data_IF_100876116253
#
_entry.id   IF_100876116253
#
_cell.length_a   1.000
_cell.length_b   1.000
_cell.length_c   1.000
_cell.angle_alpha   90.00
_cell.angle_beta   90.00
_cell.angle_gamma   90.00
#
_symmetry.space_group_name_H-M   'P 1'
#
loop_
_entity.id
_entity.type
_entity.pdbx_description
1 polymer ?
#
# COMPACT_ATOMS: atom_id res chain seq x y z
N UNK A 1 25.32 3.32 -31.90
CA UNK A 1 24.46 2.32 -32.07
C UNK A 1 23.30 2.57 -32.66
N UNK A 2 23.12 2.08 -33.82
CA UNK A 2 21.74 2.32 -35.08
C UNK A 2 20.82 1.63 -33.82
N UNK A 3 19.85 1.79 -33.44
CA UNK A 3 18.74 1.20 -33.21
C UNK A 3 17.99 0.93 -34.08
N UNK A 4 17.49 -0.66 -34.34
CA UNK A 4 16.75 -1.09 -35.49
C UNK A 4 14.91 -0.24 -35.69
N UNK A 5 14.42 0.16 -36.70
CA UNK A 5 13.26 0.39 -36.77
C UNK A 5 12.78 1.73 -36.18
N UNK A 6 11.59 2.18 -35.92
CA UNK A 6 11.60 3.56 -34.92
C UNK A 6 11.33 3.83 -33.63
N UNK A 7 12.16 4.71 -33.21
CA UNK A 7 11.95 4.81 -31.46
C UNK A 7 11.21 5.98 -31.22
N UNK A 8 10.05 5.64 -30.28
CA UNK A 8 9.28 6.24 -29.57
C UNK A 8 9.35 6.45 -28.06
N UNK A 9 9.19 7.66 -27.45
CA UNK A 9 9.06 7.20 -26.03
C UNK A 9 7.73 7.45 -25.70
N UNK A 10 7.11 6.53 -24.85
CA UNK A 10 6.16 6.85 -24.58
C UNK A 10 5.25 6.51 -23.16
N UNK A 11 4.32 6.14 -22.99
CA UNK A 11 3.19 6.14 -21.81
C UNK A 11 3.84 7.51 -20.98
N UNK A 12 4.12 6.92 -19.72
CA UNK A 12 4.18 7.27 -18.43
C UNK A 12 5.26 9.26 -18.60
N UNK A 13 6.43 8.76 -19.37
CA UNK A 13 6.89 9.47 -19.59
C UNK A 13 6.55 10.81 -20.20
N UNK A 14 5.87 10.63 -21.36
CA UNK A 14 5.18 11.35 -22.07
C UNK A 14 4.61 12.68 -21.50
N UNK A 15 3.41 11.55 -20.44
CA UNK A 15 2.47 12.12 -19.74
C UNK A 15 3.31 13.13 -18.96
N UNK A 16 3.95 12.72 -18.06
CA UNK A 16 4.36 13.71 -16.91
C UNK A 16 5.29 14.96 -17.95
N UNK A 17 5.96 14.68 -18.77
CA UNK A 17 6.55 15.59 -19.78
C UNK A 17 5.66 16.86 -20.23
N UNK A 18 4.17 16.56 -20.62
CA UNK A 18 3.14 17.26 -20.91
C UNK A 18 3.13 17.71 -20.08
N UNK A 19 3.04 17.54 -18.34
CA UNK A 19 2.55 17.90 -17.44
C UNK A 19 3.96 18.80 -16.95
N UNK A 20 4.84 19.15 -17.34
CA UNK A 20 5.81 19.87 -16.68
C UNK A 20 6.56 19.32 -15.49
N UNK A 21 6.31 17.92 -15.60
CA UNK A 21 7.27 17.17 -14.37
C UNK A 21 8.48 16.36 -15.10
N UNK A 22 9.13 16.36 -14.17
CA UNK A 22 10.37 15.25 -14.53
C UNK A 22 9.96 13.47 -14.35
N UNK A 23 10.36 12.43 -15.42
CA UNK A 23 10.21 11.40 -14.90
C UNK A 23 11.65 10.59 -14.75
N UNK A 24 11.00 9.83 -13.79
CA UNK A 24 12.24 8.93 -13.32
C UNK A 24 12.69 7.63 -14.11
N UNK A 25 11.68 7.28 -14.82
CA UNK A 25 11.71 5.75 -15.65
C UNK A 25 11.24 6.53 -17.38
N UNK A 26 11.70 5.96 -18.16
CA UNK A 26 11.49 6.15 -19.45
C UNK A 26 11.39 4.76 -20.19
N UNK A 27 10.08 4.97 -20.87
CA UNK A 27 10.05 3.45 -21.95
C UNK A 27 9.84 3.66 -23.11
N UNK A 28 10.52 3.22 -23.64
CA UNK A 28 10.58 2.89 -25.39
C UNK A 28 10.01 2.40 -25.92
N UNK A 29 8.95 2.34 -27.37
CA UNK A 29 8.57 1.37 -28.25
C UNK A 29 9.28 1.51 -29.49
N UNK A 30 9.90 0.32 -29.63
CA UNK A 30 10.27 0.03 -31.10
C UNK A 30 9.54 -0.58 -32.26
N UNK A 31 9.24 0.42 -33.25
CA UNK A 31 8.08 0.06 -34.55
C UNK A 31 8.68 -0.44 -35.70
N UNK A 32 8.89 -1.71 -36.11
CA UNK A 32 9.12 -2.24 -37.30
C UNK A 32 10.71 -2.53 -37.35
N UNK A 33 10.56 -3.55 -35.98
CA UNK A 33 11.84 -3.78 -35.38
C UNK A 33 11.40 -5.42 -35.67
N UNK A 34 12.20 -6.67 -35.58
CA UNK A 34 12.24 -7.80 -34.86
C UNK A 34 12.49 -7.99 -33.95
N UNK A 35 12.82 -9.29 -32.97
CA UNK A 35 13.54 -9.65 -31.34
C UNK A 35 14.99 -9.49 -32.20
N UNK A 36 15.09 -10.72 -33.33
CA UNK A 36 16.38 -11.04 -33.86
C UNK A 36 17.46 -9.80 -33.80
N UNK A 37 16.52 -8.71 -34.67
CA UNK A 37 17.41 -7.82 -35.04
C UNK A 37 17.58 -6.45 -33.83
N UNK A 38 16.84 -6.66 -32.88
CA UNK A 38 17.20 -5.90 -31.29
C UNK A 38 18.48 -6.86 -30.95
N UNK A 39 18.21 -8.33 -30.80
CA UNK A 39 19.84 -8.83 -30.38
C UNK A 39 21.14 -8.40 -31.35
N UNK A 40 20.89 -8.53 -32.36
CA UNK A 40 21.90 -8.47 -33.47
C UNK A 40 22.81 -7.22 -33.74
N UNK A 41 21.55 -6.11 -32.81
CA UNK A 41 22.42 -4.57 -32.59
C UNK A 41 22.66 -4.34 -31.04
N UNK A 42 23.02 -5.31 -30.34
CA UNK A 42 23.77 -5.42 -29.25
C UNK A 42 22.74 -5.52 -28.07
N UNK A 43 22.14 -5.41 -28.17
CA UNK A 43 20.78 -5.55 -26.85
C UNK A 43 20.23 -6.57 -25.94
N UNK A 44 20.30 -6.62 -25.16
CA UNK A 44 20.12 -7.58 -23.93
C UNK A 44 18.44 -7.56 -23.57
N UNK A 45 17.84 -9.06 -24.19
CA UNK A 45 16.78 -9.71 -23.88
C UNK A 45 16.28 -9.78 -22.46
N UNK A 46 15.37 -9.41 -22.11
CA UNK A 46 15.03 -9.75 -20.64
C UNK A 46 13.33 -9.53 -20.73
N UNK A 47 12.89 -10.93 -19.82
CA UNK A 47 11.61 -11.25 -19.78
C UNK A 47 11.17 -12.50 -21.08
N UNK A 48 10.74 -13.80 -20.54
CA UNK A 48 10.07 -14.64 -21.52
C UNK A 48 8.79 -14.33 -22.23
N UNK A 49 8.05 -14.16 -21.49
CA UNK A 49 6.69 -14.09 -21.93
C UNK A 49 6.47 -12.88 -23.25
N UNK A 50 7.21 -11.30 -22.75
CA UNK A 50 7.22 -9.84 -22.62
C UNK A 50 8.67 -9.69 -23.26
N UNK A 51 9.22 -9.55 -24.12
CA UNK A 51 10.34 -9.68 -24.29
C UNK A 51 10.90 -8.02 -24.28
N UNK A 52 11.34 -7.32 -23.52
CA UNK A 52 11.87 -6.15 -23.26
C UNK A 52 13.27 -6.51 -23.15
N UNK A 53 13.87 -5.28 -24.41
CA UNK A 53 15.65 -5.30 -24.71
C UNK A 53 15.98 -4.41 -24.05
N UNK A 54 16.98 -4.54 -23.08
CA UNK A 54 18.30 -3.36 -22.45
C UNK A 54 19.37 -2.73 -23.68
N UNK A 55 18.79 -1.56 -23.60
CA UNK A 55 20.25 -1.05 -24.23
C UNK A 55 21.31 -1.41 -23.43
N UNK A 56 22.40 -1.88 -23.84
CA UNK A 56 23.76 -2.15 -23.89
C UNK A 56 24.66 -1.19 -22.82
N UNK A 57 24.27 -0.14 -23.03
CA UNK A 57 25.01 1.29 -22.33
C UNK A 57 24.39 1.97 -21.34
N UNK A 58 23.19 2.29 -21.33
CA UNK A 58 22.21 2.99 -20.89
C UNK A 58 21.35 2.30 -20.14
N UNK A 59 21.04 1.17 -20.14
CA UNK A 59 19.88 0.13 -19.53
C UNK A 59 18.82 1.20 -19.66
N UNK A 60 18.20 1.46 -20.64
CA UNK A 60 16.95 1.75 -21.03
C UNK A 60 16.18 0.72 -21.43
N UNK A 61 14.89 0.74 -21.01
CA UNK A 61 13.92 -0.40 -21.38
C UNK A 61 13.24 0.12 -22.64
N UNK A 62 13.41 -0.93 -23.81
CA UNK A 62 13.12 -0.62 -25.62
C UNK A 62 12.40 -2.29 -25.53
N UNK A 63 10.63 -2.03 -26.02
CA UNK A 63 9.56 -2.73 -25.72
C UNK A 63 9.46 -3.04 -27.44
N UNK A 64 9.54 -3.83 -28.19
CA UNK A 64 8.65 -3.71 -29.88
C UNK A 64 7.46 -3.97 -29.36
N UNK A 65 7.05 -2.39 -30.78
CA UNK A 65 5.30 -2.23 -30.59
C UNK A 65 5.06 -3.86 -31.23
N UNK A 66 3.89 -4.25 -29.90
CA UNK A 66 2.94 -5.40 -30.44
C UNK A 66 1.21 -4.89 -29.91
N UNK A 67 0.81 -6.77 -30.51
CA UNK A 67 -0.94 -6.64 -30.57
C UNK A 67 -0.45 -7.61 -29.73
N UNK A 68 -2.10 -7.48 -28.46
CA UNK A 68 -2.17 -8.20 -27.77
C UNK A 68 -3.60 -8.64 -28.09
N UNK A 69 -3.99 -10.28 -27.67
CA UNK A 69 -5.26 -10.45 -28.02
C UNK A 69 -5.73 -11.64 -26.92
N UNK A 70 -6.63 -11.76 -26.16
CA UNK A 70 -6.89 -12.17 -25.24
C UNK A 70 -7.46 -13.71 -25.84
N UNK A 71 -6.76 -14.99 -25.18
CA UNK A 71 -6.93 -16.37 -25.68
C UNK A 71 -7.46 -16.94 -24.61
N UNK A 72 -7.08 -16.59 -23.11
CA UNK A 72 -7.62 -17.04 -22.01
C UNK A 72 -7.97 -16.38 -21.06
N UNK A 73 -8.36 -16.83 -19.69
CA UNK A 73 -8.60 -16.20 -18.27
C UNK A 73 -7.31 -15.88 -17.92
N UNK A 74 -7.22 -14.44 -17.36
CA UNK A 74 -6.40 -14.23 -16.29
C UNK A 74 -4.70 -13.82 -16.54
N UNK A 75 -3.65 -13.79 -16.39
CA UNK A 75 -2.25 -12.62 -16.68
C UNK A 75 -1.98 -13.98 -18.05
N UNK A 76 -1.61 -15.03 -17.59
CA UNK A 76 -1.24 -15.89 -19.32
C UNK A 76 -2.38 -16.03 -20.29
N UNK A 77 -3.28 -15.29 -20.19
CA UNK A 77 -4.46 -15.59 -21.29
C UNK A 77 -4.42 -15.01 -22.40
N UNK A 78 -3.20 -14.43 -22.80
CA UNK A 78 -2.50 -13.52 -24.11
C UNK A 78 -1.79 -14.17 -24.89
N UNK A 79 -2.13 -14.09 -26.55
CA UNK A 79 -1.49 -13.77 -27.54
C UNK A 79 -1.11 -12.92 -28.31
N UNK A 80 0.75 -12.62 -28.20
CA UNK A 80 0.86 -11.78 -28.48
C UNK A 80 1.98 -11.54 -29.64
N UNK A 81 1.41 -10.91 -30.87
CA UNK A 81 2.24 -10.63 -31.93
C UNK A 81 3.08 -9.08 -31.85
N UNK A 82 4.84 -9.85 -32.69
CA UNK A 82 5.86 -8.58 -32.68
C UNK A 82 5.87 -8.60 -34.26
N UNK A 83 5.08 -8.81 -34.59
CA UNK A 83 5.00 -8.27 -35.97
C UNK A 83 5.57 -7.14 -36.34
N UNK A 84 6.50 -6.95 -37.44
CA UNK A 84 7.05 -5.65 -38.27
C UNK A 84 5.81 -4.61 -39.00
N UNK A 85 4.91 -5.26 -38.90
CA UNK A 85 3.64 -4.86 -39.53
C UNK A 85 2.92 -4.02 -38.15
N UNK A 86 2.98 -4.17 -37.22
CA UNK A 86 2.10 -3.94 -35.59
C UNK A 86 3.05 -2.11 -35.67
N UNK A 87 1.88 -1.66 -35.78
CA UNK A 87 1.92 -0.24 -35.99
C UNK A 87 2.18 0.62 -34.80
N UNK A 88 2.88 1.78 -34.54
CA UNK A 88 2.62 2.56 -33.19
C UNK A 88 0.93 2.42 -32.83
N UNK A 89 -0.22 2.63 -33.69
CA UNK A 89 -1.14 2.73 -32.94
C UNK A 89 -2.09 2.02 -32.33
N UNK A 90 -1.87 0.62 -33.00
CA UNK A 90 -1.94 -0.93 -32.33
C UNK A 90 -1.19 -0.95 -30.83
N UNK A 91 0.44 -1.06 -30.68
CA UNK A 91 0.66 -0.46 -29.31
C UNK A 91 -0.01 0.33 -28.56
N UNK A 92 -0.05 1.86 -28.64
CA UNK A 92 -1.18 2.77 -28.15
C UNK A 92 -2.47 1.96 -28.20
N UNK A 93 -3.22 1.43 -28.52
CA UNK A 93 -4.43 0.83 -28.29
C UNK A 93 -5.02 0.58 -27.63
N UNK A 94 -3.81 -0.74 -27.07
CA UNK A 94 -4.08 -1.95 -25.96
C UNK A 94 -3.77 -0.94 -24.73
N UNK A 95 -3.34 0.26 -24.56
CA UNK A 95 -2.97 0.90 -23.23
C UNK A 95 -3.85 1.31 -22.23
N UNK A 96 -3.90 1.39 -21.34
CA UNK A 96 -4.89 1.18 -20.03
C UNK A 96 -5.78 2.52 -20.63
N UNK A 97 -4.76 3.47 -20.39
CA UNK A 97 -5.81 5.34 -20.54
C UNK A 97 -5.31 6.03 -22.13
N UNK A 98 -6.20 6.83 -22.46
CA UNK A 98 -5.59 7.89 -23.66
C UNK A 98 -4.84 8.65 -22.86
N UNK A 99 -4.40 9.49 -22.10
CA UNK A 99 -3.31 9.88 -21.01
C UNK A 99 -1.81 9.09 -20.78
N UNK A 100 -2.20 8.01 -21.06
CA UNK A 100 -1.02 6.85 -20.79
C UNK A 100 -0.86 6.21 -22.62
N UNK A 101 -1.38 6.44 -23.41
CA UNK A 101 -1.35 5.92 -25.24
C UNK A 101 -0.92 7.57 -25.98
N UNK A 102 0.15 7.74 -25.54
CA UNK A 102 1.02 9.03 -26.51
C UNK A 102 1.94 8.75 -26.42
N UNK A 103 2.80 9.34 -27.47
CA UNK A 103 4.30 8.70 -27.77
C UNK A 103 4.88 9.98 -28.42
N UNK A 104 6.03 10.10 -28.26
CA UNK A 104 7.13 10.97 -28.44
C UNK A 104 8.24 10.60 -29.31
N UNK A 105 8.70 11.02 -30.92
CA UNK A 105 9.51 11.06 -31.30
C UNK A 105 10.85 11.81 -30.68
N UNK A 106 12.10 11.26 -31.65
CA UNK A 106 13.55 11.92 -31.43
C UNK A 106 13.94 13.25 -31.59
N UNK A 107 12.58 14.05 -32.89
CA UNK A 107 11.99 15.07 -32.51
C UNK A 107 11.40 16.23 -31.83
N UNK A 108 10.48 15.06 -31.11
CA UNK A 108 9.88 15.78 -29.49
C UNK A 108 8.58 16.00 -30.34
N UNK A 109 8.27 15.59 -31.53
CA UNK A 109 6.44 15.69 -32.11
C UNK A 109 5.96 14.43 -30.88
N UNK A 110 4.63 15.28 -30.52
CA UNK A 110 3.93 14.30 -29.84
C UNK A 110 2.35 13.69 -30.90
N UNK A 111 2.21 11.98 -30.79
CA UNK A 111 1.70 11.30 -31.47
C UNK A 111 0.56 11.07 -30.64
N UNK A 112 -0.46 11.87 -30.64
CA UNK A 112 -1.83 11.35 -29.50
C UNK A 112 -2.91 10.73 -30.52
N UNK A 113 -3.41 9.67 -30.93
CA UNK A 113 -4.57 8.92 -31.96
C UNK A 113 -5.16 8.99 -30.96
N UNK A 114 -5.64 8.92 -29.41
CA UNK A 114 -6.62 8.82 -29.38
C UNK A 114 -7.04 9.81 -28.26
N UNK A 115 -6.77 11.18 -28.55
CA UNK A 115 -6.71 12.58 -27.68
C UNK A 115 -6.67 12.29 -26.27
N UNK A 116 -5.24 11.73 -26.16
CA UNK A 116 -4.82 11.68 -24.45
C UNK A 116 -4.50 13.04 -24.15
N UNK A 117 -3.55 13.90 -24.96
CA UNK A 117 -3.24 15.43 -24.48
C UNK A 117 -4.74 16.21 -23.67
N UNK A 118 -5.89 16.01 -24.67
CA UNK A 118 -7.28 16.65 -24.44
C UNK A 118 -7.62 16.56 -23.16
N UNK A 119 -7.60 14.78 -23.16
CA UNK A 119 -8.15 14.55 -21.44
C UNK A 119 -7.22 14.51 -20.43
N UNK A 120 -5.93 14.89 -20.71
CA UNK A 120 -4.85 15.17 -19.73
C UNK A 120 -5.19 16.57 -19.11
N UNK A 121 -5.55 17.19 -19.84
CA UNK A 121 -5.63 18.92 -19.42
C UNK A 121 -7.23 19.01 -19.21
N UNK A 122 -8.05 18.14 -19.29
CA UNK A 122 -9.68 18.05 -18.72
C UNK A 122 -9.54 17.46 -17.67
N UNK A 123 -8.30 17.03 -17.04
CA UNK A 123 -8.59 15.87 -15.99
C UNK A 123 -8.64 14.59 -15.91
N UNK A 124 -9.02 14.12 -16.99
CA UNK A 124 -10.00 12.89 -17.45
C UNK A 124 -9.45 11.70 -17.61
N UNK A 125 -9.67 10.55 -16.93
CA UNK A 125 -9.31 9.12 -17.00
C UNK A 125 -10.23 7.94 -17.71
N UNK A 126 -9.65 8.19 -19.30
CA UNK A 126 -10.02 7.55 -20.23
C UNK A 126 -9.71 6.55 -20.45
N UNK A 127 -10.47 4.94 -20.24
CA UNK A 127 -10.25 3.69 -21.33
C UNK A 127 -9.56 4.24 -22.98
N UNK A 128 -8.52 3.17 -23.08
CA UNK A 128 -8.19 3.66 -24.97
C UNK A 128 -9.08 2.96 -25.83
N UNK A 129 -9.34 1.60 -25.55
CA UNK A 129 -10.05 1.13 -26.63
C UNK A 129 -11.39 -0.11 -25.30
N UNK A 130 -11.99 -1.32 -26.02
CA UNK A 130 -12.10 -2.32 -25.66
C UNK A 130 -11.35 -3.37 -24.91
N UNK A 131 -9.82 -3.35 -25.85
CA UNK A 131 -8.89 -4.05 -25.13
C UNK A 131 -8.23 -3.75 -23.48
N UNK A 132 -9.23 -2.34 -23.02
CA UNK A 132 -9.30 -2.37 -21.51
C UNK A 132 -9.52 -3.18 -20.68
N UNK A 133 -10.90 -3.86 -20.75
CA UNK A 133 -11.67 -5.18 -20.52
C UNK A 133 -10.86 -6.13 -20.16
N UNK A 134 -9.34 -6.42 -21.23
CA UNK A 134 -8.91 -7.47 -21.33
C UNK A 134 -7.71 -8.26 -19.97
N UNK A 135 -7.83 -7.04 -19.37
CA UNK A 135 -6.95 -6.72 -17.58
C UNK A 135 -7.58 -6.46 -16.51
N UNK A 136 -8.27 -6.70 -15.79
CA UNK A 136 -8.93 -6.51 -14.83
C UNK A 136 -8.16 -5.52 -13.47
N UNK A 137 -7.10 -5.70 -13.47
CA UNK A 137 -5.89 -4.95 -12.85
C UNK A 137 -6.14 -3.39 -13.04
N UNK A 138 -6.33 -3.40 -14.42
CA UNK A 138 -7.09 -1.79 -14.62
C UNK A 138 -7.94 -1.13 -13.89
N UNK A 139 -9.01 -2.06 -13.26
CA UNK A 139 -9.32 -1.43 -12.56
C UNK A 139 -9.27 -0.77 -11.46
N UNK A 140 -8.24 -1.46 -10.72
CA UNK A 140 -7.26 -0.78 -9.41
C UNK A 140 -6.10 0.08 -9.75
N UNK A 141 -5.81 0.21 -11.46
CA UNK A 141 -4.87 0.78 -11.59
C UNK A 141 -5.92 2.65 -12.21
N UNK A 142 -7.08 1.92 -12.45
CA UNK A 142 -8.16 3.47 -12.74
C UNK A 142 -8.33 4.00 -11.15
N UNK A 143 -8.33 3.62 -10.12
CA UNK A 143 -8.59 4.40 -8.53
C UNK A 143 -7.16 4.54 -8.29
N UNK A 144 -5.97 4.14 -8.55
CA UNK A 144 -4.67 4.55 -8.23
C UNK A 144 -4.33 5.73 -8.84
N UNK A 145 -4.89 6.14 -10.24
CA UNK A 145 -4.42 6.98 -11.24
C UNK A 145 -5.79 7.72 -10.20
N UNK A 146 -6.87 8.17 -10.13
CA UNK A 146 -7.57 8.97 -9.24
C UNK A 146 -6.70 9.53 -7.76
N UNK A 147 -6.17 8.82 -7.33
CA UNK A 147 -5.75 8.65 -6.20
C UNK A 147 -4.38 10.07 -6.16
N UNK A 148 -3.63 9.26 -7.39
CA UNK A 148 -1.75 10.12 -7.71
C UNK A 148 -2.92 11.83 -8.50
N UNK A 149 -3.81 11.87 -9.17
CA UNK A 149 -4.03 13.23 -10.16
C UNK A 149 -5.46 13.52 -9.68
N UNK A 150 -5.97 13.18 -8.76
CA UNK A 150 -7.56 13.83 -8.55
C UNK A 150 -8.33 13.97 -10.15
N UNK A 151 -7.67 13.02 -11.06
CA UNK A 151 -8.68 13.15 -12.22
C UNK A 151 -10.15 12.31 -11.70
N UNK A 152 -11.35 12.61 -12.85
CA UNK A 152 -12.21 12.10 -12.64
C UNK A 152 -12.51 10.87 -13.78
N UNK A 153 -12.91 10.14 -13.70
CA UNK A 153 -12.81 8.67 -14.64
C UNK A 153 -14.27 9.05 -15.12
N UNK A 154 -13.69 8.75 -16.29
CA UNK A 154 -15.16 8.98 -17.52
C UNK A 154 -16.19 8.08 -17.19
N UNK A 155 -17.27 8.51 -17.89
CA UNK A 155 -18.68 7.36 -17.62
C UNK A 155 -18.65 6.24 -18.05
N UNK A 156 -18.56 5.98 -19.26
CA UNK A 156 -18.11 5.31 -20.43
C UNK A 156 -16.72 3.79 -19.47
N UNK A 157 -15.77 4.78 -19.05
CA UNK A 157 -14.74 4.24 -18.10
C UNK A 157 -15.50 3.50 -16.79
N UNK A 158 -15.86 4.04 -16.30
CA UNK A 158 -16.52 3.01 -14.92
C UNK A 158 -17.76 2.52 -15.12
N UNK A 159 -18.58 2.35 -16.37
CA UNK A 159 -19.63 1.79 -16.50
C UNK A 159 -18.43 0.24 -17.28
N UNK A 160 -17.45 0.41 -18.01
CA UNK A 160 -16.42 -0.28 -18.17
C UNK A 160 -16.00 -1.87 -17.07
N UNK A 161 -15.82 -0.79 -16.25
CA UNK A 161 -15.40 -1.60 -14.78
C UNK A 161 -16.00 -2.34 -14.47
N UNK A 162 -17.43 -2.11 -14.04
CA UNK A 162 -18.77 -2.30 -13.65
C UNK A 162 -18.97 -3.72 -14.40
N UNK A 163 -18.85 -3.67 -15.67
CA UNK A 163 -19.55 -4.58 -16.32
C UNK A 163 -17.62 -5.63 -16.41
N UNK A 164 -16.81 -5.17 -16.69
CA UNK A 164 -15.68 -6.42 -16.06
C UNK A 164 -15.75 -7.24 -14.58
N UNK A 165 -16.24 -6.44 -13.53
CA UNK A 165 -16.38 -6.59 -12.52
C UNK A 165 -17.54 -7.79 -12.42
N UNK A 166 -18.59 -7.59 -12.88
CA UNK A 166 -19.81 -7.93 -13.20
C UNK A 166 -19.63 -9.31 -13.91
N UNK A 167 -18.99 -9.15 -14.68
CA UNK A 167 -18.21 -10.88 -15.11
C UNK A 167 -17.48 -11.97 -14.24
N UNK A 168 -17.13 -11.23 -13.04
CA UNK A 168 -15.98 -11.88 -12.08
C UNK A 168 -14.61 -11.88 -12.56
N UNK A 169 -14.33 -11.26 -13.51
CA UNK A 169 -12.97 -11.12 -13.71
C UNK A 169 -11.92 -10.57 -13.01
N UNK A 170 -11.96 -10.11 -11.89
CA UNK A 170 -11.55 -9.57 -11.03
C UNK A 170 -11.38 -10.63 -9.96
N UNK A 171 -11.68 -11.64 -9.99
CA UNK A 171 -11.64 -13.02 -9.14
C UNK A 171 -10.24 -13.65 -8.99
N UNK A 172 -9.73 -13.50 -10.84
CA UNK A 172 -8.13 -13.46 -11.32
C UNK A 172 -6.65 -13.27 -10.98
N UNK A 173 -7.11 -11.89 -10.32
CA UNK A 173 -6.37 -10.84 -9.87
C UNK A 173 -5.29 -11.70 -8.57
N UNK A 174 -4.08 -11.45 -8.94
CA UNK A 174 -2.57 -12.00 -8.11
C UNK A 174 -2.62 -11.28 -6.72
N UNK A 175 -2.41 -12.09 -5.90
CA UNK A 175 -1.74 -11.07 -4.74
C UNK A 175 -1.05 -10.12 -4.67
N UNK A 176 0.18 -9.96 -5.76
CA UNK A 176 1.27 -9.29 -5.54
C UNK A 176 0.42 -8.11 -6.31
N UNK A 177 0.11 -8.59 -7.23
CA UNK A 177 -0.74 -7.24 -8.52
C UNK A 177 -1.47 -6.69 -8.09
N UNK A 178 -2.28 -6.75 -6.36
CA UNK A 178 -3.34 -6.02 -6.22
C UNK A 178 -2.74 -5.37 -4.77
N UNK A 179 -1.52 -5.93 -4.31
CA UNK A 179 -1.27 -5.24 -3.73
C UNK A 179 0.16 -3.57 -4.17
N UNK A 180 0.66 -4.28 -5.12
CA UNK A 180 1.83 -3.39 -6.10
C UNK A 180 0.92 -2.11 -6.30
N UNK A 181 -0.43 -2.45 -6.72
CA UNK A 181 -1.34 -1.31 -7.09
C UNK A 181 -1.69 -0.43 -5.66
N UNK A 182 -2.28 -1.17 -4.91
CA UNK A 182 -3.04 -0.94 -3.21
C UNK A 182 -1.47 0.17 -2.79
N UNK A 183 -0.61 -0.54 -2.43
CA UNK A 183 0.38 0.13 -1.75
C UNK A 183 1.10 1.62 -2.71
N UNK A 184 0.86 1.41 -4.02
CA UNK A 184 1.00 2.76 -4.72
C UNK A 184 0.37 3.61 -4.30
N UNK A 185 -1.35 3.31 -4.58
CA UNK A 185 -2.17 4.38 -4.37
C UNK A 185 -2.19 4.97 -3.05
N UNK A 186 -2.05 4.05 -2.12
CA UNK A 186 -2.01 4.74 -0.43
C UNK A 186 -0.98 5.56 0.21
N UNK A 187 -0.03 5.66 -1.30
CA UNK A 187 1.30 6.33 -0.81
C UNK A 187 1.02 8.07 -1.81
N UNK A 188 -0.03 8.20 -2.58
CA UNK A 188 -0.80 9.32 -3.06
C UNK A 188 -1.66 10.12 -1.47
N UNK A 189 -1.60 11.74 -2.06
CA UNK A 189 -1.92 12.32 -0.74
C UNK A 189 -3.50 12.59 -0.37
N UNK A 190 -3.85 11.93 -1.86
CA UNK A 190 -5.70 11.14 -1.84
C UNK A 190 -5.83 9.77 -1.63
N UNK A 191 -4.63 8.80 -1.36
CA UNK A 191 -4.97 7.66 -0.67
C UNK A 191 -6.74 6.91 -0.64
N UNK A 192 -7.18 8.16 0.43
CA UNK A 192 -9.06 7.83 0.53
C UNK A 192 -9.50 7.31 -1.27
N UNK A 193 -8.80 7.78 -2.42
CA UNK A 193 -9.79 7.92 -3.12
C UNK A 193 -9.79 6.34 -4.10
N UNK A 194 -8.69 6.03 -3.55
CA UNK A 194 -8.46 4.23 -3.95
C UNK A 194 -9.44 3.70 -3.26
N UNK A 195 -9.67 3.59 -2.53
CA UNK A 195 -10.89 3.06 -1.62
C UNK A 195 -12.53 3.37 -2.42
N UNK A 196 -12.79 4.70 -2.61
CA UNK A 196 -14.09 5.40 -2.55
C UNK A 196 -14.45 4.91 -3.97
N UNK A 197 -13.11 4.58 -5.25
CA UNK A 197 -13.19 4.47 -6.58
C UNK A 197 -13.49 2.58 -6.36
N UNK A 198 -12.99 1.93 -5.76
CA UNK A 198 -13.28 0.56 -5.85
C UNK A 198 -14.72 -0.16 -5.09
N UNK A 199 -15.22 0.68 -3.92
CA UNK A 199 -16.50 0.86 -3.67
C UNK A 199 -17.36 0.76 -4.77
N UNK A 200 -17.22 2.38 -5.39
CA UNK A 200 -18.22 2.97 -6.50
C UNK A 200 -18.52 1.78 -7.92
N UNK A 201 -17.35 0.63 -8.67
CA UNK A 201 -17.53 -0.07 -8.73
C UNK A 201 -18.15 -0.94 -8.45
N UNK A 202 -17.80 -1.58 -7.04
CA UNK A 202 -18.20 -2.95 -6.70
C UNK A 202 -17.30 -3.87 -5.95
N UNK A 203 -15.77 -3.39 -6.02
CA UNK A 203 -14.88 -4.80 -6.28
C UNK A 203 -14.09 -4.44 -4.99
N UNK A 204 -14.60 -3.37 -4.44
CA UNK A 204 -13.95 -3.36 -3.30
C UNK A 204 -14.43 -4.02 -1.68
N UNK A 205 -15.58 -4.35 -1.67
CA UNK A 205 -16.20 -5.37 -0.60
C UNK A 205 -15.64 -6.57 -1.42
N UNK A 206 -14.92 -7.17 -2.21
CA UNK A 206 -14.63 -8.52 -3.17
C UNK A 206 -12.82 -8.79 -2.46
N UNK A 207 -12.61 -7.59 -2.82
CA UNK A 207 -10.96 -7.63 -2.77
C UNK A 207 -10.36 -7.04 -1.37
N UNK A 208 -11.15 -6.44 -0.74
CA UNK A 208 -10.73 -6.27 0.71
C UNK A 208 -11.95 -6.30 1.51
N UNK A 209 -12.13 -7.12 1.43
CA UNK A 209 -13.08 -8.04 2.62
C UNK A 209 -13.30 -7.39 3.83
N UNK A 210 -13.72 -6.66 4.61
CA UNK A 210 -13.33 -7.03 6.25
C UNK A 210 -12.89 -5.08 6.50
N UNK A 211 -12.34 -4.28 5.76
CA UNK A 211 -11.53 -3.27 5.55
C UNK A 211 -13.05 -2.34 5.91
N UNK A 212 -12.86 -1.63 7.32
CA UNK A 212 -13.77 -0.74 7.48
C UNK A 212 -14.48 0.32 5.90
N UNK A 213 -15.33 0.54 6.03
CA UNK A 213 -15.67 1.63 5.06
C UNK A 213 -16.51 1.22 3.75
N UNK A 214 -15.98 -0.33 3.46
CA UNK A 214 -17.26 -0.70 2.09
C UNK A 214 -18.52 -1.11 2.34
N UNK A 215 -19.31 -1.28 1.88
CA UNK A 215 -20.73 -1.27 1.80
C UNK A 215 -20.59 -2.50 0.76
N UNK A 216 -22.18 -3.32 1.33
CA UNK A 216 -22.48 -4.47 -0.08
C UNK A 216 -23.07 -3.70 -0.81
N UNK A 217 -23.54 -2.46 -0.67
CA UNK A 217 -23.95 -2.28 -2.21
C UNK A 217 -23.28 -0.92 -2.67
N UNK A 218 -22.92 -1.19 -4.00
CA UNK A 218 -21.91 -0.25 -4.46
C UNK A 218 -22.33 1.17 -4.80
N UNK A 219 -23.50 1.71 -5.03
CA UNK A 219 -23.80 2.45 -4.84
C UNK A 219 -23.97 4.01 -3.75
N UNK A 220 -23.66 3.10 -2.74
CA UNK A 220 -23.23 3.53 -1.39
C UNK A 220 -22.14 4.21 -1.22
N UNK A 221 -21.75 5.53 -0.47
CA UNK A 221 -20.60 6.01 -0.67
C UNK A 221 -19.57 4.81 0.55
N UNK A 222 -18.03 4.53 -0.14
CA UNK A 222 -17.08 4.32 1.13
C UNK A 222 -17.00 5.59 2.13
N UNK A 223 -17.36 5.33 3.69
CA UNK A 223 -18.04 6.27 4.19
C UNK A 223 -16.84 5.48 5.66
N UNK A 224 -16.49 6.42 6.33
CA UNK A 224 -15.62 6.35 7.71
C UNK A 224 -16.60 6.40 9.02
N UNK A 225 -17.98 6.50 9.29
CA UNK A 225 -18.83 7.06 10.12
C UNK A 225 -18.04 8.63 9.94
N UNK A 226 -17.77 8.84 10.93
CA UNK A 226 -17.49 10.38 11.35
C UNK A 226 -16.35 11.35 10.63
N UNK A 227 -15.56 10.19 10.53
CA UNK A 227 -14.51 11.05 9.83
C UNK A 227 -14.75 11.22 8.56
N UNK A 228 -13.94 12.17 7.97
CA UNK A 228 -13.84 12.15 6.42
C UNK A 228 -12.71 11.88 6.01
N UNK A 229 -13.02 11.38 4.53
CA UNK A 229 -11.80 10.63 4.20
C UNK A 229 -10.68 11.78 3.81
N UNK A 230 -10.73 13.33 4.14
CA UNK A 230 -10.06 14.22 3.72
C UNK A 230 -9.72 14.59 5.06
N UNK A 231 -9.87 13.71 6.15
CA UNK A 231 -9.16 14.18 7.71
C UNK A 231 -8.21 12.57 7.76
N UNK A 232 -8.47 11.87 6.92
CA UNK A 232 -7.99 10.51 6.89
C UNK A 232 -6.34 10.79 6.08
N UNK A 233 -6.77 11.69 5.27
CA UNK A 233 -5.87 11.59 3.61
C UNK A 233 -4.77 12.84 4.42
N UNK A 234 -5.33 13.53 5.11
CA UNK A 234 -4.64 14.99 5.76
C UNK A 234 -3.34 14.21 6.85
N UNK A 235 -3.88 13.43 7.39
CA UNK A 235 -3.66 12.18 9.00
C UNK A 235 -2.28 11.55 8.51
N UNK A 236 -2.52 11.03 6.92
CA UNK A 236 -1.63 10.21 6.48
C UNK A 236 -0.37 10.71 5.62
N UNK A 237 -0.22 12.36 5.71
CA UNK A 237 0.50 13.25 4.43
C UNK A 237 1.94 12.50 5.55
N UNK A 238 2.70 12.71 4.68
CA UNK A 238 4.30 12.52 5.06
C UNK A 238 4.49 10.72 5.89
N UNK A 239 3.49 9.93 5.73
CA UNK A 239 3.45 8.63 6.60
C UNK A 239 3.72 7.77 5.43
N UNK A 240 4.73 6.86 6.40
CA UNK A 240 4.90 5.61 5.73
C UNK A 240 3.96 4.68 5.20
N UNK A 241 4.49 3.47 4.41
CA UNK A 241 3.47 2.67 3.81
C UNK A 241 2.32 1.76 5.35
N UNK A 242 3.29 1.46 6.23
CA UNK A 242 2.84 0.70 7.42
C UNK A 242 2.36 1.43 7.89
N UNK A 243 2.22 2.70 8.30
CA UNK A 243 1.29 3.80 9.01
C UNK A 243 0.43 3.93 8.66
N UNK A 244 0.25 3.88 6.81
CA UNK A 244 -1.12 3.71 6.22
C UNK A 244 -1.61 2.41 6.13
N UNK A 245 -1.24 1.56 6.31
CA UNK A 245 -2.05 0.60 6.28
C UNK A 245 -2.95 0.11 7.36
N UNK A 246 -2.10 0.45 8.88
CA UNK A 246 -2.51 0.53 9.63
C UNK A 246 -3.54 1.44 10.42
N UNK A 247 -3.83 2.63 9.57
CA UNK A 247 -4.63 3.81 9.78
C UNK A 247 -5.95 3.05 9.08
N UNK A 248 -5.45 2.40 7.95
CA UNK A 248 -7.05 2.21 7.06
C UNK A 248 -7.50 0.63 7.44
N UNK A 249 -6.81 0.33 8.75
CA UNK A 249 -7.53 -1.08 9.14
C UNK A 249 -7.76 -0.61 10.24
N UNK A 250 -7.47 -0.11 11.05
CA UNK A 250 -7.99 0.12 12.56
C UNK A 250 -9.47 0.99 12.42
N UNK A 251 -10.53 0.48 12.97
CA UNK A 251 -11.81 0.50 12.97
C UNK A 251 -12.03 2.11 13.45
N UNK A 252 -12.62 2.90 12.70
CA UNK A 252 -13.25 4.13 12.86
C UNK A 252 -14.65 4.44 14.13
N UNK A 253 -15.13 2.75 14.48
CA UNK A 253 -15.61 3.02 15.87
C UNK A 253 -15.18 1.99 16.71
N UNK A 254 -15.50 2.02 18.10
CA UNK A 254 -15.09 1.47 18.94
C UNK A 254 -15.99 0.23 18.84
N UNK A 255 -15.48 -0.96 19.42
CA UNK A 255 -16.20 -1.92 19.68
C UNK A 255 -15.77 -2.87 18.68
N UNK A 256 -15.56 -2.57 16.98
CA UNK A 256 -15.26 -3.53 16.15
C UNK A 256 -13.85 -4.15 16.16
N UNK A 257 -13.81 -5.18 15.76
CA UNK A 257 -12.37 -6.38 16.22
C UNK A 257 -12.07 -6.22 14.69
N UNK A 258 -10.92 -5.88 14.49
CA UNK A 258 -9.42 -5.99 13.35
C UNK A 258 -9.20 -7.19 12.55
N UNK A 259 -9.62 -8.13 12.99
CA UNK A 259 -8.84 -9.72 13.13
C UNK A 259 -9.15 -9.81 11.50
N UNK A 260 -10.49 -9.27 10.95
CA UNK A 260 -10.72 -9.84 10.13
C UNK A 260 -9.92 -9.05 8.65
N UNK A 261 -9.74 -7.23 9.31
CA UNK A 261 -9.17 -6.38 8.29
C UNK A 261 -7.74 -6.43 7.97
N UNK A 262 -6.84 -7.04 9.16
CA UNK A 262 -6.03 -8.12 9.29
C UNK A 262 -5.59 -9.40 8.37
N UNK A 263 -6.09 -9.81 8.07
CA UNK A 263 -6.36 -11.14 7.57
C UNK A 263 -6.49 -10.84 5.97
N UNK A 264 -7.39 -9.99 5.71
CA UNK A 264 -7.87 -9.69 4.31
C UNK A 264 -6.31 -8.82 3.66
N UNK A 265 -5.60 -7.77 4.71
CA UNK A 265 -3.88 -7.40 3.89
C UNK A 265 -3.20 -8.37 3.38
N UNK A 266 -3.28 -9.73 4.77
CA UNK A 266 -2.41 -10.68 4.33
C UNK A 266 -3.06 -11.63 2.80
N UNK A 267 -3.93 -11.66 2.91
CA UNK A 267 -4.70 -12.18 1.48
C UNK A 267 -4.42 -11.25 0.46
N UNK A 268 -4.46 -9.71 0.66
CA UNK A 268 -3.83 -8.81 -0.50
C UNK A 268 -2.54 -8.61 -0.97
N UNK A 269 -1.73 -9.85 -0.36
CA UNK A 269 -0.26 -9.93 -0.34
C UNK A 269 0.67 -8.84 -0.16
N UNK A 270 0.30 -8.29 1.09
CA UNK A 270 0.99 -7.78 1.85
C UNK A 270 2.02 -7.87 2.26
N UNK A 271 3.60 -7.40 2.70
CA UNK A 271 4.67 -8.09 2.89
C UNK A 271 4.97 -8.08 4.73
N UNK A 272 5.77 -8.89 4.90
CA UNK A 272 5.58 -9.13 6.35
C UNK A 272 6.12 -8.18 7.37
N UNK A 273 7.14 -7.42 6.81
CA UNK A 273 7.06 -5.98 7.95
C UNK A 273 6.36 -5.25 7.82
N UNK A 274 5.42 -5.04 7.14
CA UNK A 274 4.17 -4.42 6.95
C UNK A 274 3.07 -5.10 8.10
N UNK A 275 2.74 -6.70 8.00
CA UNK A 275 1.96 -7.49 8.50
C UNK A 275 2.45 -7.45 9.92
N UNK A 276 3.68 -7.74 10.49
CA UNK A 276 4.29 -6.97 11.77
C UNK A 276 4.15 -5.82 12.44
N UNK A 277 4.13 -5.24 11.97
CA UNK A 277 3.84 -3.66 12.49
C UNK A 277 2.03 -3.52 12.57
N UNK A 278 1.19 -3.80 11.58
CA UNK A 278 -0.04 -4.03 11.84
C UNK A 278 -0.56 -5.09 12.97
N UNK A 279 0.39 -5.97 13.33
CA UNK A 279 -0.94 -7.53 14.09
C UNK A 279 -0.05 -6.35 15.75
N UNK A 280 1.08 -5.60 15.81
CA UNK A 280 1.39 -4.79 16.66
C UNK A 280 0.36 -3.82 17.35
N UNK A 281 0.07 -3.32 15.94
CA UNK A 281 -1.02 -1.83 16.33
C UNK A 281 -2.22 -2.68 16.34
N UNK A 282 -3.03 -3.81 15.84
CA UNK A 282 -4.06 -4.50 16.46
C UNK A 282 -4.40 -4.85 17.66
N UNK A 283 -3.40 -5.78 18.15
CA UNK A 283 -3.19 -5.62 19.21
C UNK A 283 -3.26 -4.77 20.67
N UNK A 284 -3.02 -3.87 20.20
CA UNK A 284 -2.63 -2.53 20.99
C UNK A 284 -4.19 -1.76 20.52
N UNK A 285 -4.83 -2.00 19.86
CA UNK A 285 -6.14 -1.49 19.94
C UNK A 285 -7.07 -2.37 20.18
N UNK A 286 -7.22 -4.02 20.18
CA UNK A 286 -8.19 -4.89 20.72
C UNK A 286 -8.20 -4.48 22.11
N UNK A 287 -6.92 -4.22 22.70
CA UNK A 287 -6.96 -4.16 24.27
C UNK A 287 -7.27 -2.67 24.89
N UNK A 288 -6.70 -1.76 24.17
CA UNK A 288 -6.86 -0.39 24.82
C UNK A 288 -8.42 0.10 24.20
N UNK A 289 -9.42 -0.14 23.38
CA UNK A 289 -10.89 -0.22 23.14
C UNK A 289 -11.80 -0.50 23.87
N UNK A 290 -11.02 -1.65 24.46
CA UNK A 290 -12.24 -2.36 25.38
C UNK A 290 -11.67 -2.07 27.29
N UNK A 291 -10.86 -0.98 26.93
CA UNK A 291 -10.04 -0.84 28.79
C UNK A 291 -10.62 0.45 29.06
N UNK A 292 -11.12 0.40 30.62
CA UNK A 292 -11.50 1.65 31.20
C UNK A 292 -10.30 2.99 31.16
N UNK A 293 -10.87 3.97 31.21
CA UNK A 293 -9.77 4.99 31.14
C UNK A 293 -8.70 4.83 31.95
N UNK A 294 -8.98 4.15 33.69
CA UNK A 294 -7.61 3.85 34.24
C UNK A 294 -6.92 2.78 33.91
N UNK A 295 -7.07 1.80 33.27
CA UNK A 295 -6.57 0.88 32.41
C UNK A 295 -5.75 1.33 31.37
N UNK A 296 -6.21 2.41 30.30
CA UNK A 296 -5.25 2.76 29.32
C UNK A 296 -4.96 4.12 29.26
N UNK A 297 -4.58 4.81 30.79
CA UNK A 297 -3.77 5.65 31.00
C UNK A 297 -2.87 5.49 31.99
N UNK A 298 -3.15 4.66 32.91
CA UNK A 298 -2.11 4.42 33.89
C UNK A 298 -1.04 3.03 33.48
N UNK A 299 -0.36 2.93 34.41
CA UNK A 299 0.44 1.10 34.21
C UNK A 299 -0.27 0.07 35.07
N UNK A 300 -0.89 -0.73 34.08
CA UNK A 300 -2.08 -1.27 34.09
C UNK A 300 -1.21 -2.63 33.83
N UNK A 301 -2.42 -3.83 34.33
CA UNK A 301 -1.61 -5.33 34.08
C UNK A 301 -1.81 -5.41 32.43
N UNK A 302 -2.93 -5.02 31.79
CA UNK A 302 -2.84 -4.93 30.70
C UNK A 302 -2.08 -4.46 29.72
N UNK A 303 -1.29 -3.34 30.33
CA UNK A 303 -0.23 -2.63 29.70
C UNK A 303 1.22 -3.92 29.35
N UNK A 304 1.23 -4.20 30.77
CA UNK A 304 2.35 -5.36 31.13
C UNK A 304 2.54 -6.35 30.26
N UNK A 305 1.25 -7.02 30.30
CA UNK A 305 1.07 -8.15 29.46
C UNK A 305 1.22 -7.90 28.34
N UNK A 306 0.81 -6.70 27.39
CA UNK A 306 0.87 -6.56 25.79
C UNK A 306 2.70 -5.91 25.98
N UNK A 307 3.07 -5.40 26.56
CA UNK A 307 4.48 -5.21 26.23
C UNK A 307 4.99 -6.11 26.16
N UNK A 308 5.21 -7.07 27.18
CA UNK A 308 5.99 -8.21 27.14
C UNK A 308 5.18 -9.30 25.87
N UNK A 309 4.06 -9.59 25.84
CA UNK A 309 3.79 -10.59 24.70
C UNK A 309 3.87 -10.26 23.53
N UNK A 310 3.91 -8.64 23.20
CA UNK A 310 4.76 -8.03 21.97
C UNK A 310 5.81 -7.98 21.70
N UNK A 311 6.77 -8.44 22.39
CA UNK A 311 8.17 -8.41 22.29
C UNK A 311 8.72 -6.31 22.62
N UNK A 312 7.97 -6.19 23.61
CA UNK A 312 8.25 -4.14 23.21
C UNK A 312 10.07 -4.13 23.41
N UNK A 313 10.34 -5.26 24.61
CA UNK A 313 11.87 -4.80 25.02
C UNK A 313 13.08 -5.12 24.49
N UNK A 314 12.87 -5.70 23.13
CA UNK A 314 13.41 -6.54 22.15
C UNK A 314 13.47 -5.45 21.02
N UNK A 315 12.41 -4.87 20.15
CA UNK A 315 11.68 -4.68 19.20
C UNK A 315 11.09 -3.10 19.47
N UNK A 316 11.51 -2.17 20.36
CA UNK A 316 11.15 -1.13 20.93
C UNK A 316 10.85 -0.24 20.00
N UNK A 317 11.62 0.01 18.57
CA UNK A 317 11.78 0.91 17.73
C UNK A 317 9.67 0.49 17.39
N UNK A 318 9.83 -0.88 16.46
CA UNK A 318 8.59 -1.34 16.21
C UNK A 318 7.46 -1.34 16.56
N UNK A 319 7.45 -1.50 18.33
CA UNK A 319 6.39 -0.84 19.01
C UNK A 319 6.10 0.20 19.28
N UNK A 320 6.92 0.68 19.69
CA UNK A 320 6.49 2.47 19.63
C UNK A 320 6.30 2.90 18.12
N UNK A 321 6.63 2.46 17.13
CA UNK A 321 5.89 2.69 15.42
C UNK A 321 4.48 2.55 15.66
N UNK A 322 4.02 1.54 15.61
CA UNK A 322 2.88 0.73 16.12
C UNK A 322 2.19 1.48 16.84
N UNK A 323 2.70 1.71 18.16
CA UNK A 323 1.77 2.41 19.22
C UNK A 323 1.42 4.25 19.27
N UNK A 324 2.25 4.79 18.22
CA UNK A 324 1.85 5.91 17.61
C UNK A 324 0.95 5.82 16.98
N UNK A 325 0.96 5.25 15.95
CA UNK A 325 -0.14 4.94 14.74
C UNK A 325 -1.55 4.85 15.34
N UNK A 326 -1.31 4.17 16.42
CA UNK A 326 -2.39 3.37 17.42
C UNK A 326 -3.03 5.11 17.62
N UNK A 327 -2.40 5.51 18.35
CA UNK A 327 -2.54 7.42 19.51
C UNK A 327 -3.20 8.15 18.51
N UNK A 328 -2.17 8.13 17.28
CA UNK A 328 -2.77 9.13 16.15
C UNK A 328 -4.13 8.56 15.47
N UNK A 329 -4.37 7.75 15.06
CA UNK A 329 -5.82 7.44 14.93
C UNK A 329 -6.93 7.35 16.04
N UNK A 330 -6.68 7.10 17.39
CA UNK A 330 -7.49 7.30 18.63
C UNK A 330 -8.14 9.01 18.51
N UNK A 331 -7.21 9.78 18.29
CA UNK A 331 -7.02 10.87 18.27
C UNK A 331 -8.26 11.60 17.40
N UNK A 332 -7.97 11.05 16.01
CA UNK A 332 -9.38 11.42 14.96
C UNK A 332 -10.71 10.59 15.65
N UNK A 333 -11.22 9.74 16.15
CA UNK A 333 -11.77 9.02 16.89
C UNK A 333 -12.33 9.42 18.35
N UNK A 334 -12.16 10.16 18.76
CA UNK A 334 -11.99 10.67 20.47
C UNK A 334 -11.92 12.04 20.75
N UNK A 335 -12.90 13.06 21.04
CA UNK A 335 -12.75 14.23 21.68
C UNK A 335 -11.82 14.33 22.91
N UNK A 336 -11.14 13.04 23.37
CA UNK A 336 -10.31 13.30 24.76
C UNK A 336 -9.01 13.14 24.39
N UNK A 337 -8.01 13.89 23.98
CA UNK A 337 -6.45 13.99 23.92
C UNK A 337 -5.77 13.21 24.52
N UNK A 338 -6.21 13.11 25.85
CA UNK A 338 -5.68 12.11 26.79
C UNK A 338 -6.38 10.61 27.10
N UNK A 339 -6.91 10.23 25.66
CA UNK A 339 -7.20 8.61 25.43
C UNK A 339 -6.18 7.97 25.65
N UNK A 340 -5.10 8.09 25.19
CA UNK A 340 -3.78 6.88 25.93
C UNK A 340 -3.32 7.67 26.30
N UNK A 341 -2.23 7.23 26.98
CA UNK A 341 -0.90 7.83 27.41
C UNK A 341 0.48 8.44 26.50
N UNK A 342 0.69 9.29 26.89
CA UNK A 342 2.07 10.23 25.63
C UNK A 342 3.08 9.16 25.19
N UNK A 343 3.79 9.12 23.82
CA UNK A 343 4.69 8.37 23.62
C UNK A 343 5.70 8.46 24.66
N UNK A 344 5.88 9.68 25.19
CA UNK A 344 6.84 9.08 26.21
C UNK A 344 6.90 8.55 27.24
N UNK A 345 5.97 8.65 28.01
CA UNK A 345 4.99 8.01 29.36
C UNK A 345 5.19 6.59 28.75
N UNK A 346 4.45 6.03 27.71
CA UNK A 346 4.88 4.76 27.53
C UNK A 346 6.67 3.99 27.24
N UNK A 347 7.12 5.14 26.60
CA UNK A 347 8.15 4.83 26.38
C UNK A 347 9.67 4.42 27.69
N UNK A 348 9.10 5.46 28.97
CA UNK A 348 9.96 5.00 30.24
C UNK A 348 8.98 3.88 31.02
N UNK A 349 7.61 3.62 30.59
CA UNK A 349 7.37 2.31 30.85
C UNK A 349 7.95 1.11 30.63
N UNK A 350 8.42 1.26 29.24
CA UNK A 350 9.46 -0.07 28.62
C UNK A 350 10.45 -0.21 29.13
N UNK A 351 11.32 1.65 29.36
CA UNK A 351 12.58 1.52 29.21
C UNK A 351 12.39 1.04 31.47
N UNK A 352 11.87 1.31 32.53
CA UNK A 352 11.91 0.71 33.54
C UNK A 352 11.86 -1.14 33.40
N UNK A 353 11.36 -1.29 32.46
CA UNK A 353 11.22 -3.12 31.87
C UNK A 353 12.42 -2.95 31.91
N UNK A 354 13.26 -2.98 31.15
CA UNK A 354 14.50 -3.26 30.81
C UNK A 354 15.53 -3.50 32.05
N UNK A 355 15.08 -4.28 32.79
CA UNK A 355 16.01 -4.71 33.42
C UNK A 355 17.26 -5.42 33.68
N UNK A 356 18.39 -5.64 34.45
CA UNK A 356 19.45 -6.29 33.85
C UNK A 356 19.62 -7.69 33.66
N UNK A 357 18.72 -8.46 32.61
CA UNK A 357 18.53 -9.24 32.61
C UNK A 357 19.90 -10.67 33.00
N UNK A 358 20.97 -10.54 32.56
CA UNK A 358 22.17 -11.18 33.23
C UNK A 358 22.52 -10.98 34.48
N UNK A 359 22.44 -9.72 35.19
CA UNK A 359 22.70 -10.05 36.54
C UNK A 359 21.86 -10.71 37.33
N UNK A 360 20.20 -10.40 36.82
CA UNK A 360 19.16 -11.07 37.31
C UNK A 360 19.28 -12.59 37.37
N UNK A 361 19.78 -13.17 35.65
CA UNK A 361 19.65 -14.27 35.97
C UNK A 361 20.96 -15.32 36.62
N UNK A 362 21.49 -14.47 37.13
CA UNK A 362 22.81 -14.92 38.08
C UNK A 362 22.39 -14.89 39.67
N UNK A 363 21.27 -14.97 40.10
CA UNK A 363 20.64 -15.41 41.73
C UNK A 363 19.58 -16.09 41.03
N UNK A 364 19.42 -16.52 39.82
CA UNK A 364 18.50 -18.06 39.83
C UNK A 364 19.04 -19.37 40.05
N UNK A 365 18.69 -19.59 41.25
CA UNK A 365 19.42 -21.43 41.80
C UNK A 365 19.63 -22.33 40.83
N UNK A 366 18.88 -22.42 39.66
CA UNK A 366 19.17 -22.76 38.21
C UNK A 366 19.04 -22.08 37.06
N UNK A 367 20.01 -23.24 35.65
CA UNK A 367 18.97 -22.41 34.81
C UNK A 367 17.93 -22.60 34.23
N UNK A 368 16.97 -23.24 34.73
CA UNK A 368 15.49 -23.88 34.28
C UNK A 368 14.85 -22.36 35.23
N UNK A 369 15.19 -22.12 36.25
CA UNK A 369 14.19 -20.89 37.30
C UNK A 369 15.00 -19.55 36.18
N UNK A 370 15.55 -19.47 35.16
CA UNK A 370 16.33 -17.89 35.15
C UNK A 370 14.58 -17.23 34.08
N UNK A 371 13.93 -17.90 33.55
CA UNK A 371 12.98 -17.10 32.92
C UNK A 371 12.21 -17.03 33.70
N UNK A 372 11.77 -16.99 34.75
CA UNK A 372 10.56 -17.27 35.92
C UNK A 372 11.30 -15.86 36.62
N UNK A 373 12.83 -16.03 37.17
CA UNK A 373 13.36 -14.84 38.05
C UNK A 373 13.39 -13.59 37.35
N UNK A 374 13.60 -13.44 35.98
CA UNK A 374 13.87 -12.41 34.95
C UNK A 374 12.39 -11.51 34.88
N UNK A 375 11.69 -13.04 34.51
CA UNK A 375 9.91 -12.25 34.65
C UNK A 375 9.60 -11.47 35.82
N UNK A 376 9.72 -12.07 36.88
CA UNK A 376 9.10 -11.73 38.00
C UNK A 376 10.01 -10.21 38.85
N UNK A 377 11.41 -10.56 38.35
CA UNK A 377 12.47 -9.13 38.40
C UNK A 377 10.93 -7.66 37.48
N UNK A 378 10.82 -8.39 36.50
CA UNK A 378 9.95 -7.19 35.60
C UNK A 378 8.69 -6.77 36.17
N UNK A 379 8.28 -8.09 36.90
CA UNK A 379 6.34 -7.21 37.39
C UNK A 379 6.92 -6.52 38.45
N UNK A 380 7.62 -6.90 39.41
CA UNK A 380 7.99 -5.81 40.55
C UNK A 380 8.73 -4.54 40.13
N UNK A 381 10.00 -4.98 39.01
CA UNK A 381 9.86 -3.35 38.42
C UNK A 381 8.53 -2.08 37.91
N UNK A 382 7.40 -3.28 37.43
CA UNK A 382 6.15 -2.82 37.00
C UNK A 382 5.18 -2.25 38.12
N UNK A 383 5.11 -2.88 39.37
CA UNK A 383 4.55 -2.36 40.38
C UNK A 383 4.86 -1.26 40.75
N UNK A 384 6.41 -0.90 40.38
CA UNK A 384 7.21 0.33 41.39
C UNK A 384 6.52 1.32 40.72
N UNK A 385 6.59 1.48 39.66
CA UNK A 385 5.00 2.44 38.42
C UNK A 385 3.74 2.84 38.71
N UNK A 386 3.04 1.71 38.96
CA UNK A 386 2.07 1.86 40.24
C UNK A 386 1.80 2.66 41.05
N UNK A 387 2.97 2.49 42.19
CA UNK A 387 2.98 3.27 43.68
C UNK A 387 3.94 3.78 43.73
N UNK A 388 4.39 5.21 43.52
CA UNK A 388 5.45 6.08 43.69
C UNK A 388 5.78 6.24 44.89
N UNK A 389 4.98 5.97 45.86
CA UNK A 389 4.97 6.62 47.01
C UNK A 389 5.60 5.41 47.70
N UNK A 390 6.30 4.43 47.68
CA UNK A 390 7.05 3.65 48.57
C UNK A 390 8.50 3.99 48.57
N UNK A 391 8.87 4.47 47.40
CA UNK A 391 10.31 4.17 47.13
C UNK A 391 11.05 5.51 48.29
N UNK A 392 10.14 6.18 48.58
CA UNK A 392 11.00 7.43 49.58
C UNK A 392 11.18 6.95 51.30
N UNK A 393 10.92 5.38 51.56
CA UNK A 393 10.89 5.34 53.07
C UNK A 393 11.78 3.93 52.91
N UNK A 394 12.80 3.83 51.87
CA UNK A 394 14.20 2.92 52.61
C UNK A 394 15.19 3.86 52.89
N UNK A 395 15.54 3.68 54.17
CA UNK A 395 16.55 4.55 54.66
C UNK A 395 17.94 3.92 54.04
N UNK A 396 18.70 4.09 53.49
CA UNK A 396 20.24 4.21 53.30
C UNK A 396 20.62 3.50 54.39
N UNK A 397 21.31 2.17 54.45
CA UNK A 397 21.99 2.05 55.74
C UNK A 397 23.25 1.38 55.25
N UNK A 398 23.96 2.33 55.33
CA UNK A 398 25.58 1.91 55.58
C UNK A 398 26.33 0.81 56.12
#
# INVERSE_FOLDING_TARGET
>A
MKIPGKVYKVGGAVRDKVMGKQSSDEDFVVVGASPEEMLAAGFEQVGADFPVFLHPETKDEYALARMERKSGHGYHGFEVDFGKEVTLEDDLSRRDFTINAMAEDSDGNIYDPFNGLKDLKNGILRHVSPAFSEDPLRILRSARFKARFGFVIAPETMDLMRQIHDAGETKHLTKERIWKEASRALMHDKGSEFFATLQTVGVGGEIFKGLPGFKNDRNMPFSLNRTTLSEVDELLKGKDIESRIVHWTIPFEKGVDIVQSVEMWREAGTPNEVMDRLGVAGAIWNTMAYSSKSERTEPSEKWFDMLIKLDALRRTDRWMNAYKDVKDHFSLISNDPDFLPSVEKVGSWIDTLKIDAEAVAKSAPTKKDIKDYVFNARVEAWKSLSNPAKENSRPFKM
#
